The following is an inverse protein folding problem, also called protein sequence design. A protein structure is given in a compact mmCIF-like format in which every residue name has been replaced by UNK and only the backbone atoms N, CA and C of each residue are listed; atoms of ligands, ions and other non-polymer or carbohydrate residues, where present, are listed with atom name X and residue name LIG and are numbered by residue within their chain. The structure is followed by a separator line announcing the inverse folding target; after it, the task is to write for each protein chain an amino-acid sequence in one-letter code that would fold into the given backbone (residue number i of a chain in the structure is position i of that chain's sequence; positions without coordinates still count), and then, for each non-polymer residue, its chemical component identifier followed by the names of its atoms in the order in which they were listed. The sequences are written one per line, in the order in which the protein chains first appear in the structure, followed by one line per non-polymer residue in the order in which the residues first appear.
data_IF_680804574335
#
_entry.id   IF_680804574335
#
_cell.length_a   1.000
_cell.length_b   1.000
_cell.length_c   1.000
_cell.angle_alpha   90.00
_cell.angle_beta   90.00
_cell.angle_gamma   90.00
#
_symmetry.space_group_name_H-M   'P 1'
#
loop_
_entity.id
_entity.type
_entity.pdbx_description
1 polymer ?
#
# COMPACT_ATOMS: atom_id res chain seq x y z
N UNK A 1 -21.14 -11.74 -20.37
CA UNK A 1 -19.78 -11.56 -19.55
C UNK A 1 -19.98 -9.56 -18.93
N UNK A 2 -20.17 -8.98 -17.99
CA UNK A 2 -19.98 -7.93 -18.00
C UNK A 2 -18.25 -7.18 -17.61
N UNK A 3 -17.92 -6.27 -18.45
CA UNK A 3 -16.86 -5.93 -18.77
C UNK A 3 -16.33 -5.42 -17.03
N UNK A 4 -15.38 -6.24 -16.08
CA UNK A 4 -15.09 -5.90 -15.45
C UNK A 4 -14.44 -4.62 -15.13
N UNK A 5 -14.92 -3.41 -14.92
CA UNK A 5 -14.56 -1.88 -14.85
C UNK A 5 -13.37 -2.01 -13.75
N UNK A 6 -12.05 -1.73 -13.79
CA UNK A 6 -11.40 -1.73 -12.30
C UNK A 6 -11.80 -0.66 -11.91
N UNK A 7 -12.26 -1.04 -10.49
CA UNK A 7 -12.77 -0.24 -9.76
C UNK A 7 -11.38 0.39 -8.95
N UNK A 8 -10.95 1.46 -9.16
CA UNK A 8 -9.75 2.08 -8.36
C UNK A 8 -10.61 3.28 -7.23
N UNK A 9 -9.99 2.98 -6.13
CA UNK A 9 -10.12 3.51 -4.72
C UNK A 9 -9.41 4.72 -4.57
N UNK A 10 -10.26 5.72 -5.02
CA UNK A 10 -9.18 7.26 -5.35
C UNK A 10 -9.61 8.08 -4.20
N UNK A 11 -8.77 9.11 -3.57
CA UNK A 11 -8.92 10.07 -2.79
C UNK A 11 -10.42 11.36 -2.35
N UNK A 12 -10.64 11.24 -4.14
CA UNK A 12 -11.95 12.01 -4.08
C UNK A 12 -13.09 10.97 -3.72
N UNK A 13 -13.05 9.90 -3.89
CA UNK A 13 -14.13 9.01 -3.46
C UNK A 13 -13.96 8.50 -1.73
N UNK A 14 -13.20 8.78 -1.14
CA UNK A 14 -12.43 8.61 -0.30
C UNK A 14 -13.32 10.03 0.94
N UNK A 15 -13.25 11.03 0.18
CA UNK A 15 -14.23 11.89 1.04
C UNK A 15 -15.35 12.22 0.67
N UNK A 16 -16.17 11.47 -0.29
CA UNK A 16 -17.50 11.72 -0.29
C UNK A 16 -17.99 10.39 0.81
N UNK A 17 -17.46 9.47 0.43
CA UNK A 17 -18.25 7.89 1.46
C UNK A 17 -17.03 7.48 2.30
N UNK A 18 -16.16 8.12 2.72
CA UNK A 18 -15.01 7.66 3.88
C UNK A 18 -14.62 6.11 3.45
N UNK A 19 -14.17 5.58 4.14
CA UNK A 19 -13.12 4.15 4.22
C UNK A 19 -14.13 3.14 3.78
N UNK A 20 -15.61 3.19 3.38
CA UNK A 20 -16.89 2.00 3.78
C UNK A 20 -16.63 1.40 2.15
N UNK A 21 -16.52 1.73 1.30
CA UNK A 21 -16.25 1.07 -0.04
C UNK A 21 -15.12 0.30 -0.45
N UNK A 22 -13.89 0.92 0.44
CA UNK A 22 -13.47 0.33 0.55
C UNK A 22 -12.78 -1.16 1.04
N UNK A 23 -13.32 -0.84 2.51
CA UNK A 23 -13.71 -2.09 3.65
C UNK A 23 -14.93 -3.18 2.59
N UNK A 24 -15.70 -2.78 2.12
CA UNK A 24 -16.55 -3.80 1.43
C UNK A 24 -15.89 -4.68 0.09
N UNK A 25 -15.01 -3.54 -0.72
CA UNK A 25 -14.28 -4.26 -1.78
C UNK A 25 -13.16 -5.30 -0.82
N UNK A 26 -12.82 -4.86 0.03
CA UNK A 26 -11.94 -5.44 0.82
C UNK A 26 -12.37 -6.97 0.97
N UNK A 27 -13.63 -7.33 1.57
CA UNK A 27 -14.59 -8.31 2.34
C UNK A 27 -14.93 -9.08 1.31
N UNK A 28 -15.20 -8.28 0.07
CA UNK A 28 -15.73 -9.02 -1.62
C UNK A 28 -14.47 -9.92 -1.90
N UNK A 29 -13.25 -9.50 -1.98
CA UNK A 29 -12.33 -9.71 -2.27
C UNK A 29 -11.22 -10.78 -1.30
N UNK A 30 -11.66 -11.16 -0.21
CA UNK A 30 -10.97 -12.43 1.03
C UNK A 30 -11.93 -13.33 0.26
N UNK A 31 -13.37 -13.28 0.22
CA UNK A 31 -14.19 -14.30 0.32
C UNK A 31 -14.32 -14.83 -1.55
N UNK A 32 -13.17 -13.80 -2.28
CA UNK A 32 -13.29 -14.74 -3.69
C UNK A 32 -14.34 -14.04 -4.58
N UNK A 33 -14.64 -13.81 -4.49
CA UNK A 33 -15.84 -12.83 -4.69
C UNK A 33 -15.70 -11.52 -6.07
N UNK A 34 -14.27 -11.09 -5.76
CA UNK A 34 -13.86 -9.90 -6.69
C UNK A 34 -12.93 -9.88 -6.40
N UNK A 35 -12.14 -9.03 -7.41
CA UNK A 35 -10.40 -8.77 -7.52
C UNK A 35 -9.95 -7.95 -6.69
N UNK A 36 -8.20 -8.32 -6.34
CA UNK A 36 -7.49 -6.81 -5.03
C UNK A 36 -8.33 -5.89 -5.18
N UNK A 37 -8.47 -5.06 -4.01
CA UNK A 37 -8.68 -3.95 -4.39
C UNK A 37 -7.42 -2.88 -4.97
N UNK A 38 -7.57 -1.98 -5.56
CA UNK A 38 -6.41 -1.44 -5.60
C UNK A 38 -6.94 0.25 -5.13
N UNK A 39 -6.11 1.04 -4.68
CA UNK A 39 -6.02 2.29 -4.53
C UNK A 39 -5.46 3.18 -5.32
N UNK A 40 -5.81 4.44 -5.72
CA UNK A 40 -4.99 5.50 -6.96
C UNK A 40 -4.89 6.54 -6.22
N UNK A 41 -3.90 6.67 -5.30
CA UNK A 41 -3.68 8.11 -4.83
C UNK A 41 -3.69 9.28 -5.41
N UNK A 42 -3.85 10.36 -5.21
CA UNK A 42 -3.63 11.81 -5.42
C UNK A 42 -2.41 11.79 -6.11
N UNK A 43 -1.97 11.94 -7.17
CA UNK A 43 -1.04 12.22 -8.09
C UNK A 43 -0.44 13.90 -7.81
N UNK A 44 0.61 14.07 -7.40
CA UNK A 44 1.63 15.89 -7.29
C UNK A 44 1.57 15.79 -8.76
N UNK A 45 1.23 17.03 -9.09
CA UNK A 45 1.45 17.72 -10.90
C UNK A 45 2.91 17.22 -11.07
N UNK A 46 3.30 16.74 -12.20
CA UNK A 46 4.78 16.36 -12.98
C UNK A 46 4.82 14.60 -12.74
N UNK A 47 4.34 14.01 -11.54
CA UNK A 47 5.00 12.71 -10.70
C UNK A 47 4.03 11.55 -11.88
N UNK A 48 4.44 10.42 -11.54
CA UNK A 48 4.09 9.39 -12.69
C UNK A 48 2.69 8.81 -11.21
N UNK A 49 1.61 8.38 -11.57
CA UNK A 49 0.64 7.48 -11.00
C UNK A 49 0.89 6.14 -10.44
N UNK A 50 0.78 5.90 -9.42
CA UNK A 50 1.27 4.62 -8.53
C UNK A 50 -0.19 3.93 -8.09
N UNK A 51 -0.06 3.13 -8.32
CA UNK A 51 -1.12 1.82 -7.58
C UNK A 51 -0.75 1.11 -6.34
N UNK A 52 -1.64 1.48 -5.19
CA UNK A 52 -1.54 0.98 -4.43
C UNK A 52 -2.15 -0.19 -3.91
N UNK A 53 -1.77 -1.47 -3.61
CA UNK A 53 -2.01 -2.47 -3.05
C UNK A 53 -1.94 -2.91 -1.79
N UNK A 54 -2.44 -4.08 -1.42
CA UNK A 54 -2.20 -4.61 0.37
C UNK A 54 -2.52 -6.16 0.26
N UNK A 55 -1.19 -6.71 1.17
CA UNK A 55 -1.23 -7.90 1.80
C UNK A 55 -3.10 -8.02 2.32
N UNK A 56 -3.06 -9.37 2.37
CA UNK A 56 -4.38 -9.80 3.16
C UNK A 56 -4.71 -10.00 4.23
N UNK A 57 -3.35 -9.92 4.96
CA UNK A 57 -3.21 -9.19 6.16
C UNK A 57 -3.88 -8.60 6.49
N UNK A 58 -3.19 -6.98 5.53
CA UNK A 58 -3.62 -5.64 6.24
C UNK A 58 -5.00 -5.57 5.79
N UNK A 59 -5.43 -6.03 4.84
CA UNK A 59 -7.19 -6.43 4.50
C UNK A 59 -7.62 -7.04 5.51
N UNK A 60 -7.30 -8.05 6.17
CA UNK A 60 -8.11 -8.35 7.38
C UNK A 60 -8.29 -7.60 8.51
N UNK A 61 -7.12 -7.15 8.78
CA UNK A 61 -7.17 -5.50 9.69
C UNK A 61 -7.94 -4.73 9.67
N UNK A 62 -8.30 -4.60 8.06
CA UNK A 62 -9.16 -3.15 7.94
C UNK A 62 -10.26 -3.74 7.89
N UNK A 63 -10.69 -4.58 7.76
CA UNK A 63 -12.19 -5.45 7.84
C UNK A 63 -12.89 -6.11 8.92
N UNK A 64 -11.89 -5.87 10.01
CA UNK A 64 -12.01 -6.72 11.40
C UNK A 64 -12.05 -5.53 12.20
N UNK A 65 -11.13 -4.36 12.39
CA UNK A 65 -10.76 -3.50 13.38
C UNK A 65 -10.86 -2.21 12.64
N UNK A 66 -10.84 -1.89 11.53
CA UNK A 66 -11.27 -0.33 11.08
C UNK A 66 -10.11 0.84 11.43
N UNK A 67 -9.36 0.78 12.76
CA UNK A 67 -9.42 1.90 13.39
C UNK A 67 -8.16 2.42 13.12
N UNK A 68 -7.45 0.66 13.38
CA UNK A 68 -5.82 1.11 12.94
C UNK A 68 -5.34 1.53 11.51
N UNK A 69 -5.54 1.21 10.41
CA UNK A 69 -5.58 1.41 9.18
C UNK A 69 -6.19 3.18 8.55
N UNK A 70 -7.29 3.33 9.13
CA UNK A 70 -8.10 4.16 8.76
C UNK A 70 -7.27 5.51 8.45
N UNK A 71 -6.26 6.08 9.46
CA UNK A 71 -5.45 7.32 9.03
C UNK A 71 -4.26 6.95 8.15
N UNK A 72 -3.54 5.61 8.54
CA UNK A 72 -2.51 5.58 7.59
C UNK A 72 -2.94 5.25 5.48
N UNK A 73 -4.20 4.99 5.57
CA UNK A 73 -4.53 4.27 4.23
C UNK A 73 -5.25 5.87 3.62
N UNK A 74 -5.65 6.97 4.27
CA UNK A 74 -6.13 8.48 4.03
C UNK A 74 -4.73 8.77 3.76
N UNK A 75 -3.98 8.23 4.41
CA UNK A 75 -2.77 9.43 4.05
C UNK A 75 -1.64 9.39 2.88
N UNK A 76 -1.71 8.15 2.67
CA UNK A 76 -1.65 7.08 1.32
C UNK A 76 -2.27 7.48 -0.03
N UNK A 77 -3.43 7.59 0.21
CA UNK A 77 -4.39 8.23 -0.85
C UNK A 77 -4.65 9.08 -0.99
N UNK A 78 -4.07 10.25 0.34
CA UNK A 78 -4.49 11.77 0.09
C UNK A 78 -2.85 12.25 -0.67
N UNK A 79 -2.04 12.02 0.09
CA UNK A 79 -0.67 12.63 -0.21
C UNK A 79 -0.15 11.41 -1.39
N UNK A 80 -0.49 10.49 -1.52
CA UNK A 80 0.66 9.39 -2.58
C UNK A 80 1.62 9.68 -2.51
N UNK A 81 2.59 9.13 -3.44
CA UNK A 81 4.43 8.85 -3.36
C UNK A 81 4.62 9.94 -3.63
N UNK A 82 6.01 10.29 -2.51
CA UNK A 82 6.42 11.67 -2.13
C UNK A 82 7.88 10.99 -2.80
N UNK A 83 8.40 10.28 -2.97
CA UNK A 83 9.98 10.03 -3.15
C UNK A 83 10.79 9.69 -1.63
N UNK A 84 11.88 10.79 -1.62
CA UNK A 84 12.69 10.78 -0.43
C UNK A 84 12.05 11.46 1.10
N UNK A 85 12.20 10.85 2.11
CA UNK A 85 12.40 11.92 3.48
C UNK A 85 13.29 12.51 4.55
N UNK A 86 13.00 13.63 4.61
CA UNK A 86 14.33 13.84 5.73
C UNK A 86 13.36 14.48 7.07
N UNK A 87 12.11 14.01 6.75
CA UNK A 87 11.64 13.67 8.56
C UNK A 87 9.96 15.15 8.33
N UNK A 88 8.90 15.21 9.25
CA UNK A 88 7.83 15.76 9.22
C UNK A 88 6.72 15.86 8.34
N UNK A 89 6.94 15.21 7.41
CA UNK A 89 5.96 15.08 5.90
C UNK A 89 5.18 13.82 5.96
N UNK A 90 3.88 14.06 5.68
CA UNK A 90 3.04 12.55 5.33
C UNK A 90 3.18 12.32 3.61
N UNK A 91 2.72 10.75 4.03
CA UNK A 91 2.72 10.09 2.51
C UNK A 91 3.53 8.75 2.32
N UNK A 92 3.77 8.37 1.50
CA UNK A 92 4.77 7.17 0.67
C UNK A 92 5.96 7.35 0.63
N UNK A 93 7.12 6.93 1.14
CA UNK A 93 8.04 7.06 1.28
C UNK A 93 9.15 6.33 0.57
N UNK A 94 10.57 6.19 -0.04
CA UNK A 94 11.22 5.24 0.31
C UNK A 94 11.71 4.80 1.09
N UNK A 95 12.62 3.91 1.54
CA UNK A 95 13.33 3.39 2.71
C UNK A 95 14.57 3.14 2.26
N UNK A 96 15.71 4.31 3.20
CA UNK A 96 16.90 3.54 3.23
C UNK A 96 17.00 2.21 3.71
N UNK A 97 18.29 1.62 2.69
CA UNK A 97 18.68 0.16 2.90
C UNK A 97 18.94 -0.32 4.14
N UNK A 98 19.94 0.40 5.06
CA UNK A 98 20.41 0.56 6.25
C UNK A 98 19.52 1.35 7.25
N UNK A 99 18.23 1.72 7.16
CA UNK A 99 17.33 2.24 8.09
C UNK A 99 16.97 1.16 9.12
N UNK A 100 16.37 0.93 10.32
CA UNK A 100 16.36 -0.10 11.05
C UNK A 100 14.45 -0.83 10.25
N UNK A 101 14.04 -0.26 9.94
CA UNK A 101 13.11 -0.39 9.07
C UNK A 101 13.12 -1.46 8.17
N UNK A 102 14.66 -1.28 6.99
CA UNK A 102 14.71 -2.13 6.01
C UNK A 102 14.81 -4.09 6.20
N UNK A 103 15.59 -3.67 6.93
CA UNK A 103 15.57 -5.69 7.47
C UNK A 103 14.41 -6.21 8.05
N UNK A 104 13.30 -5.58 8.59
CA UNK A 104 11.97 -5.96 9.03
C UNK A 104 11.14 -6.26 7.60
N UNK A 105 10.99 -5.21 6.93
CA UNK A 105 10.51 -4.71 5.38
C UNK A 105 11.04 -6.06 4.32
N UNK A 106 12.10 -6.19 4.81
CA UNK A 106 12.81 -7.45 3.70
C UNK A 106 11.91 -9.19 4.34
N UNK A 107 12.01 -9.45 5.85
CA UNK A 107 11.59 -10.28 6.15
C UNK A 107 10.20 -10.31 6.34
N UNK A 108 9.67 -9.49 5.93
CA UNK A 108 8.46 -9.24 5.40
C UNK A 108 7.56 -9.26 4.00
N UNK A 109 8.34 -9.99 3.41
CA UNK A 109 8.59 -10.34 1.94
C UNK A 109 8.39 -11.69 1.33
N UNK A 110 9.01 -12.14 2.15
CA UNK A 110 8.66 -13.90 2.10
C UNK A 110 7.99 -14.67 2.14
N UNK A 111 6.74 -14.23 3.52
CA UNK A 111 5.45 -14.79 3.44
C UNK A 111 4.53 -14.55 2.37
N UNK A 112 4.47 -13.57 2.06
CA UNK A 112 3.86 -12.62 0.69
C UNK A 112 4.35 -12.72 -1.03
N UNK A 113 5.20 -13.80 -1.11
CA UNK A 113 6.03 -13.87 -2.75
C UNK A 113 5.40 -14.64 -3.68
N UNK A 114 4.53 -14.88 -3.28
CA UNK A 114 3.22 -15.24 -4.80
C UNK A 114 2.58 -14.28 -5.44
N UNK A 115 1.80 -14.05 -3.86
CA UNK A 115 1.09 -12.66 -4.52
C UNK A 115 1.78 -11.22 -4.57
N UNK A 116 2.98 -10.95 -3.75
CA UNK A 116 3.59 -9.71 -5.09
C UNK A 116 3.92 -10.03 -6.37
N UNK A 117 4.45 -11.90 -6.78
CA UNK A 117 4.60 -11.79 -8.33
C UNK A 117 3.05 -11.38 -8.99
N UNK A 118 2.23 -11.66 -8.60
CA UNK A 118 1.05 -11.64 -9.21
C UNK A 118 0.54 -10.02 -9.21
N UNK A 119 0.25 -9.77 -8.11
CA UNK A 119 -0.23 -8.19 -8.20
C UNK A 119 1.47 -7.35 -8.50
N UNK A 120 2.52 -7.58 -8.25
CA UNK A 120 3.62 -6.59 -9.24
C UNK A 120 4.08 -7.01 -10.07
N UNK A 121 3.71 -7.90 -10.74
CA UNK A 121 3.84 -8.42 -12.44
C UNK A 121 5.39 -8.68 -12.12
N UNK A 122 5.93 -9.76 -11.58
CA UNK A 122 7.63 -9.95 -11.48
C UNK A 122 7.72 -11.29 -11.40
N UNK A 123 9.20 -11.60 -11.36
CA UNK A 123 9.42 -13.24 -11.24
C UNK A 123 9.58 -13.24 -9.88
N UNK A 124 10.20 -14.08 -9.21
CA UNK A 124 10.78 -14.44 -8.48
C UNK A 124 12.23 -13.58 -7.71
N UNK A 125 12.87 -14.27 -9.43
CA UNK A 125 14.37 -13.36 -9.84
C UNK A 125 14.48 -11.73 -9.66
N UNK A 126 13.26 -11.07 -9.40
CA UNK A 126 13.50 -10.05 -9.56
C UNK A 126 12.79 -9.38 -8.20
N UNK A 127 12.66 -9.91 -7.09
CA UNK A 127 12.46 -9.35 -5.80
C UNK A 127 13.52 -8.34 -5.06
N UNK A 128 14.79 -8.35 -5.59
CA UNK A 128 15.72 -7.71 -5.46
C UNK A 128 15.63 -7.02 -5.91
N UNK A 129 14.68 -6.21 -7.13
CA UNK A 129 14.60 -5.35 -7.80
C UNK A 129 13.57 -3.90 -6.81
N UNK A 130 13.09 -4.86 -6.16
CA UNK A 130 11.90 -4.15 -5.44
C UNK A 130 12.38 -3.03 -4.52
N UNK A 131 11.88 -1.78 -4.55
CA UNK A 131 12.29 -0.42 -3.79
C UNK A 131 11.36 -1.04 -2.29
N UNK A 132 11.99 -1.10 -1.10
CA UNK A 132 11.21 -0.58 0.24
C UNK A 132 10.41 0.66 0.13
N UNK A 133 9.63 0.56 0.67
CA UNK A 133 8.56 2.29 0.73
C UNK A 133 8.03 1.76 2.37
N UNK A 134 7.52 2.91 2.98
CA UNK A 134 7.24 3.06 4.47
C UNK A 134 5.74 4.57 3.62
N UNK A 135 5.11 3.73 4.28
CA UNK A 135 4.17 4.79 4.82
C UNK A 135 4.02 6.00 5.73
N UNK A 136 4.56 7.08 5.66
CA UNK A 136 4.69 7.92 7.03
C UNK A 136 3.40 8.87 7.58
N UNK A 137 2.88 9.02 8.54
CA UNK A 137 2.18 9.81 9.11
C UNK A 137 2.21 10.23 10.72
N UNK A 138 1.33 11.21 11.19
CA UNK A 138 2.18 11.28 12.61
C UNK A 138 1.82 9.85 13.57
N UNK A 139 2.41 9.37 13.86
CA UNK A 139 2.40 8.27 14.96
C UNK A 139 3.69 8.39 15.58
N UNK A 140 3.01 8.31 17.18
CA UNK A 140 4.39 8.75 18.22
C UNK A 140 4.77 7.56 18.27
N UNK A 141 4.30 6.39 18.04
CA UNK A 141 5.10 4.86 18.42
C UNK A 141 5.95 4.14 17.50
N UNK A 142 6.14 5.39 16.40
CA UNK A 142 6.93 4.62 15.36
C UNK A 142 6.58 3.74 14.66
N UNK A 143 5.30 2.90 14.67
CA UNK A 143 4.92 2.58 13.55
C UNK A 143 4.57 2.63 12.48
N UNK A 144 4.81 1.93 11.23
CA UNK A 144 4.71 2.40 10.00
C UNK A 144 4.18 1.35 9.18
N UNK A 145 3.17 1.41 8.42
CA UNK A 145 3.65 0.49 7.27
C UNK A 145 4.12 0.29 6.31
N UNK A 146 5.06 -1.28 5.89
CA UNK A 146 6.03 -0.73 5.35
C UNK A 146 5.25 -1.70 4.16
N UNK A 147 6.45 -1.59 2.76
CA UNK A 147 5.36 -2.10 1.86
C UNK A 147 7.03 -2.46 0.79
N UNK A 148 6.85 -2.75 -0.51
CA UNK A 148 7.77 -2.40 -1.71
C UNK A 148 7.01 -2.18 -3.10
N UNK A 149 8.47 -1.23 -3.65
CA UNK A 149 7.36 -0.67 -5.00
C UNK A 149 8.20 -1.50 -6.18
N UNK A 150 7.73 -1.08 -6.78
CA UNK A 150 7.97 -1.67 -8.03
C UNK A 150 7.73 -0.97 -9.20
N UNK A 151 9.15 0.11 -9.70
CA UNK A 151 9.33 1.25 -10.39
C UNK A 151 8.54 0.62 -11.91
N UNK A 152 8.93 -0.61 -12.38
CA UNK A 152 8.48 -0.62 -13.69
C UNK A 152 7.22 -0.85 -14.47
N UNK A 153 5.95 -1.05 -13.51
CA UNK A 153 4.56 -0.61 -13.74
C UNK A 153 4.42 0.23 -12.84
N UNK A 154 4.87 1.11 -11.64
CA UNK A 154 4.19 2.29 -10.95
C UNK A 154 3.62 1.43 -9.67
N UNK A 155 3.67 0.06 -8.99
CA UNK A 155 2.65 -0.49 -7.90
C UNK A 155 3.53 -0.55 -6.77
N UNK A 156 2.94 -0.39 -5.91
CA UNK A 156 3.15 -0.56 -4.77
C UNK A 156 2.19 -1.68 -3.86
N UNK A 157 2.68 -2.40 -2.90
CA UNK A 157 2.37 -3.53 -2.34
C UNK A 157 2.59 -2.97 -0.88
N UNK A 158 1.98 -2.90 -0.34
CA UNK A 158 1.96 -2.78 1.34
C UNK A 158 1.94 -4.45 2.08
N UNK A 159 2.73 -4.34 3.08
CA UNK A 159 2.91 -5.76 3.45
C UNK A 159 2.46 -5.90 4.68
N UNK A 160 2.87 -4.99 5.88
CA UNK A 160 2.57 -5.25 7.35
C UNK A 160 2.99 -3.73 8.03
N UNK A 161 2.38 -3.52 9.51
CA UNK A 161 2.82 -2.57 9.93
C UNK A 161 4.61 -3.37 10.26
N UNK A 162 5.57 -2.28 10.97
CA UNK A 162 6.65 -2.33 11.39
C UNK A 162 6.86 -1.17 12.15
N UNK A 163 7.87 -1.45 13.28
CA UNK A 163 8.34 0.01 14.04
C UNK A 163 9.76 0.12 13.87
N UNK A 164 10.16 1.09 13.94
CA UNK A 164 11.34 1.69 14.05
C UNK A 164 11.99 1.12 15.34
#
# INVERSE_FOLDING_TARGET
MKENQEFYHTFERYQEQGLEPFVQHALQYLRGERTVPVSKPNVLLGMKEVLLTFSDKLLHNIVDTVTDLRKPYEVAIKYGFRGHTNGGINGIFFQERESSLGPKTTKLIQPHETRLQQDLDISLENLDSLINVKVVWHEPSGKRIVGVYNMNNNRIFLLDFAHY
#
